data_IF_013169851032
#
_entry.id   IF_013169851032
#
_cell.length_a   1.000
_cell.length_b   1.000
_cell.length_c   1.000
_cell.angle_alpha   90.00
_cell.angle_beta   90.00
_cell.angle_gamma   90.00
#
_symmetry.space_group_name_H-M   'P 1'
#
loop_
_entity.id
_entity.type
_entity.pdbx_description
1 polymer ?
#
# COMPACT_ATOMS: atom_id res chain seq x y z
N UNK A 1 -10.92 16.69 8.12
CA UNK A 1 -10.28 15.83 9.17
C UNK A 1 -8.99 15.22 8.85
N UNK A 2 -8.35 15.53 9.95
CA UNK A 2 -6.58 15.15 10.29
C UNK A 2 -5.95 14.36 9.00
N UNK A 3 -4.65 14.07 8.37
CA UNK A 3 -4.11 13.05 8.01
C UNK A 3 -3.91 11.78 9.10
N UNK A 4 -3.51 12.20 10.16
CA UNK A 4 -3.10 11.25 11.36
C UNK A 4 -4.54 11.05 11.61
N UNK A 5 -5.63 11.09 11.84
CA UNK A 5 -6.64 10.65 12.42
C UNK A 5 -7.09 9.32 11.18
N UNK A 6 -6.84 9.48 10.12
CA UNK A 6 -6.93 8.44 9.02
C UNK A 6 -6.60 7.09 9.30
N UNK A 7 -5.05 7.18 9.70
CA UNK A 7 -4.12 6.23 9.79
C UNK A 7 -4.52 5.64 11.11
N UNK A 8 -4.71 6.03 12.14
CA UNK A 8 -5.16 5.80 13.44
C UNK A 8 -6.61 5.06 13.20
N UNK A 9 -7.46 4.99 12.17
CA UNK A 9 -8.48 4.44 11.73
C UNK A 9 -8.08 3.16 10.92
N UNK A 10 -7.92 3.17 10.06
CA UNK A 10 -6.93 2.29 9.21
C UNK A 10 -6.18 1.41 10.37
N UNK A 11 -5.51 1.63 10.82
CA UNK A 11 -4.64 0.76 12.00
C UNK A 11 -5.33 -0.01 12.92
N UNK A 12 -6.44 0.47 13.11
CA UNK A 12 -7.50 0.20 14.07
C UNK A 12 -8.27 -1.07 13.52
N UNK A 13 -8.79 -0.69 12.13
CA UNK A 13 -9.69 -1.98 11.32
C UNK A 13 -8.49 -3.08 11.22
N UNK A 14 -7.30 -3.05 10.93
CA UNK A 14 -6.41 -4.41 10.90
C UNK A 14 -5.38 -4.69 12.06
N UNK A 15 -5.88 -4.35 13.42
CA UNK A 15 -5.33 -4.78 14.45
C UNK A 15 -5.30 -5.99 14.96
N UNK A 16 -4.44 -7.02 15.51
CA UNK A 16 -4.86 -7.88 16.34
C UNK A 16 -5.66 -7.84 17.34
N UNK A 17 -6.68 -8.75 17.51
CA UNK A 17 -6.28 -9.85 17.06
C UNK A 17 -7.27 -10.63 15.74
N UNK A 18 -6.57 -11.14 14.77
CA UNK A 18 -6.82 -11.31 13.43
C UNK A 18 -7.57 -12.70 13.32
N UNK A 19 -8.85 -12.44 12.36
CA UNK A 19 -9.81 -13.72 12.19
C UNK A 19 -9.19 -15.20 12.11
N UNK A 20 -9.28 -16.07 12.35
CA UNK A 20 -8.65 -17.26 11.99
C UNK A 20 -8.22 -18.28 10.64
N UNK A 21 -9.09 -17.49 10.30
CA UNK A 21 -9.27 -17.96 8.94
C UNK A 21 -8.95 -16.40 7.80
N UNK A 22 -8.09 -15.81 8.22
CA UNK A 22 -7.70 -14.87 7.85
C UNK A 22 -6.06 -15.31 7.17
N UNK A 23 -5.76 -15.27 5.87
CA UNK A 23 -4.50 -15.62 5.53
C UNK A 23 -3.46 -14.05 5.49
N UNK A 24 -4.75 -13.11 5.23
CA UNK A 24 -4.01 -11.75 4.32
C UNK A 24 -3.76 -10.63 5.58
N UNK A 25 -5.02 -10.54 6.68
CA UNK A 25 -4.81 -9.33 8.21
C UNK A 25 -3.32 -9.42 8.69
N UNK A 26 -3.06 -11.01 9.17
CA UNK A 26 -1.55 -11.25 9.74
C UNK A 26 -0.47 -10.52 8.63
N UNK A 27 -0.68 -10.45 7.34
CA UNK A 27 0.19 -10.32 6.83
C UNK A 27 0.22 -8.39 6.42
N UNK A 28 -0.51 -7.76 6.48
CA UNK A 28 -1.35 -6.80 6.23
C UNK A 28 -1.00 -5.48 6.82
N UNK A 29 -1.23 -5.86 8.20
CA UNK A 29 -0.89 -5.49 9.58
C UNK A 29 0.36 -4.85 9.89
N UNK A 30 1.36 -5.76 9.57
CA UNK A 30 2.76 -5.01 9.96
C UNK A 30 3.41 -4.08 8.57
N UNK A 31 2.69 -4.30 7.53
CA UNK A 31 3.43 -3.31 6.44
C UNK A 31 2.36 -2.17 6.77
N UNK A 32 0.77 -2.09 7.38
CA UNK A 32 0.49 -1.13 7.57
C UNK A 32 0.81 -0.18 8.87
N UNK A 33 1.76 -0.83 9.56
CA UNK A 33 2.55 0.05 10.82
C UNK A 33 3.56 0.43 10.08
N UNK A 34 4.87 -0.19 9.24
CA UNK A 34 5.65 0.28 9.13
C UNK A 34 5.51 1.35 7.72
N UNK A 35 4.25 1.27 7.42
CA UNK A 35 4.02 2.40 6.53
C UNK A 35 3.71 3.70 6.96
N UNK A 36 2.65 3.26 8.10
CA UNK A 36 2.07 5.21 8.98
C UNK A 36 3.44 5.36 9.48
N UNK A 37 5.19 4.32 9.49
CA UNK A 37 5.82 5.52 10.00
C UNK A 37 6.60 6.39 9.09
N UNK A 38 6.09 6.07 8.01
CA UNK A 38 7.01 6.97 6.72
C UNK A 38 6.35 8.41 6.43
N UNK A 39 7.01 9.62 6.56
CA UNK A 39 6.21 10.70 6.35
C UNK A 39 5.76 10.95 5.11
N UNK A 40 6.45 10.60 3.93
CA UNK A 40 5.79 10.97 2.51
C UNK A 40 4.62 10.43 2.48
N UNK A 41 4.52 8.41 2.41
CA UNK A 41 3.06 8.14 3.14
C UNK A 41 1.74 8.59 3.73
N UNK A 42 2.41 9.44 4.54
CA UNK A 42 1.34 10.11 5.46
C UNK A 42 0.81 11.25 5.33
N UNK A 43 1.54 12.08 4.06
CA UNK A 43 1.16 13.30 3.55
C UNK A 43 0.05 13.08 2.31
N UNK A 44 0.23 11.53 1.59
CA UNK A 44 -1.00 11.84 0.46
C UNK A 44 -2.05 10.80 0.90
N UNK A 45 -2.62 10.50 2.29
CA UNK A 45 -2.91 9.74 2.76
C UNK A 45 -4.57 10.49 3.40
N UNK A 46 -5.58 9.68 3.30
CA UNK A 46 -6.14 8.42 2.84
C UNK A 46 -6.99 8.52 1.97
N UNK A 47 -7.00 9.29 1.14
CA UNK A 47 -7.81 9.14 -0.17
C UNK A 47 -6.82 8.25 -1.13
N UNK A 48 -5.32 8.36 -1.05
CA UNK A 48 -4.97 7.24 -1.75
C UNK A 48 -4.35 5.71 -0.83
N UNK A 49 -4.89 6.09 0.61
CA UNK A 49 -5.40 4.17 1.23
C UNK A 49 -4.25 3.47 1.36
N UNK A 50 -4.15 2.66 0.08
CA UNK A 50 -3.98 1.41 -0.37
C UNK A 50 -5.92 1.42 -0.64
N UNK A 51 -5.74 1.46 -2.46
CA UNK A 51 -6.65 0.25 -2.69
C UNK A 51 -7.00 -0.87 -2.11
N UNK A 52 -6.79 -1.24 -1.42
CA UNK A 52 -6.49 -2.58 -0.88
C UNK A 52 -4.99 -2.90 -1.52
N UNK A 53 -4.10 -3.50 -0.51
CA UNK A 53 -2.67 -4.21 -1.00
C UNK A 53 -2.88 -5.68 -1.69
N UNK A 54 -3.68 -5.40 -2.91
CA UNK A 54 -4.43 -6.17 -3.70
C UNK A 54 -4.61 -7.77 -3.18
N UNK A 55 -5.38 -8.07 -2.49
CA UNK A 55 -6.25 -9.43 -2.21
C UNK A 55 -7.23 -9.32 -3.63
N UNK A 56 -7.26 -10.63 -4.55
CA UNK A 56 -7.71 -9.99 -5.54
C UNK A 56 -9.17 -10.43 -5.17
N UNK A 57 -10.45 -9.86 -5.27
CA UNK A 57 -11.47 -10.29 -5.53
C UNK A 57 -12.69 -9.33 -6.23
N UNK A 58 -12.18 -8.23 -7.26
CA UNK A 58 -12.46 -8.11 -8.31
C UNK A 58 -11.70 -6.91 -9.04
N UNK A 59 -12.28 -7.06 -10.48
CA UNK A 59 -11.01 -6.46 -11.58
C UNK A 59 -11.77 -5.13 -12.32
N UNK A 60 -13.52 -4.63 -11.92
CA UNK A 60 -13.87 -4.01 -12.42
C UNK A 60 -14.14 -2.90 -12.27
N UNK A 61 -13.46 -1.73 -10.61
CA UNK A 61 -13.74 -1.03 -9.99
C UNK A 61 -12.80 0.24 -10.33
N UNK A 62 -12.11 0.17 -10.99
CA UNK A 62 -10.71 1.22 -10.59
C UNK A 62 -10.00 1.45 -12.30
N UNK A 63 -10.40 1.73 -12.97
CA UNK A 63 -9.99 2.01 -14.26
C UNK A 63 -10.00 3.27 -14.78
N UNK A 64 -10.21 4.81 -13.49
CA UNK A 64 -11.21 5.39 -14.43
C UNK A 64 -9.91 6.93 -14.17
N UNK A 65 -9.41 7.21 -13.84
CA UNK A 65 -8.40 8.41 -14.08
C UNK A 65 -6.65 8.21 -14.29
N UNK A 66 -5.89 8.45 -15.16
CA UNK A 66 -4.75 8.74 -14.92
C UNK A 66 -3.42 9.59 -13.53
N UNK A 67 -4.29 10.32 -12.81
CA UNK A 67 -4.21 10.98 -11.89
C UNK A 67 -4.31 9.80 -10.53
N UNK A 68 -4.67 8.73 -10.94
CA UNK A 68 -5.08 7.91 -9.83
C UNK A 68 -4.07 6.86 -9.69
N UNK A 69 -2.72 6.88 -10.97
CA UNK A 69 -2.30 6.21 -10.88
C UNK A 69 -1.02 6.15 -10.15
N UNK A 70 -0.69 5.53 -8.89
CA UNK A 70 0.51 5.38 -7.74
C UNK A 70 0.81 4.11 -7.71
N UNK A 71 2.10 4.07 -7.33
CA UNK A 71 2.96 3.20 -6.87
C UNK A 71 2.11 1.84 -5.59
N UNK A 72 2.06 1.15 -5.61
CA UNK A 72 1.57 -0.31 -4.60
C UNK A 72 2.13 -1.35 -4.05
N UNK A 73 2.17 -1.82 -3.06
CA UNK A 73 2.30 -3.16 -2.52
C UNK A 73 1.19 -4.15 -2.95
N UNK A 74 1.90 -5.23 -2.97
CA UNK A 74 0.86 -6.36 -3.48
C UNK A 74 1.26 -7.39 -1.90
N UNK A 75 0.06 -8.27 -1.48
CA UNK A 75 0.92 -9.58 -0.11
C UNK A 75 0.08 -10.59 -1.48
N UNK A 76 1.29 -11.73 -1.17
CA UNK A 76 0.93 -12.69 -1.62
C UNK A 76 0.44 -13.84 -0.58
N UNK A 77 0.34 -14.98 -0.99
CA UNK A 77 -0.48 -15.73 0.23
C UNK A 77 0.70 -16.39 1.14
N UNK A 78 1.74 -16.53 0.60
CA UNK A 78 3.69 -16.73 1.10
C UNK A 78 4.15 -15.90 2.03
N UNK A 79 3.32 -14.76 2.18
CA UNK A 79 3.74 -13.84 2.68
C UNK A 79 5.40 -12.81 2.35
N UNK A 80 5.08 -12.91 0.96
CA UNK A 80 6.33 -11.89 0.21
C UNK A 80 5.37 -10.31 -0.23
N UNK A 81 6.10 -9.86 0.05
CA UNK A 81 5.47 -8.22 -0.65
C UNK A 81 5.66 -7.94 -1.83
N UNK A 82 5.07 -7.48 -2.96
CA UNK A 82 5.58 -6.76 -4.02
C UNK A 82 5.95 -5.51 -4.44
N UNK A 83 6.47 -4.81 -4.27
CA UNK A 83 6.82 -3.66 -4.71
C UNK A 83 6.62 -3.03 -6.43
N UNK A 84 5.93 -2.87 -6.42
CA UNK A 84 4.61 -2.36 -8.07
C UNK A 84 5.01 -0.48 -8.56
N UNK A 85 5.40 0.05 -9.72
CA UNK A 85 5.91 1.41 -9.83
C UNK A 85 4.15 1.70 -10.24
N UNK A 86 3.22 0.83 -10.86
CA UNK A 86 1.98 1.41 -10.97
C UNK A 86 1.11 0.08 -11.12
N UNK A 87 -0.07 -0.44 -10.55
CA UNK A 87 -1.13 -1.42 -10.34
C UNK A 87 -1.67 -1.19 -11.55
N UNK A 88 -1.78 -0.38 -12.18
CA UNK A 88 -2.57 0.20 -13.26
C UNK A 88 -2.74 0.16 -14.21
N UNK A 89 -0.88 0.21 -14.78
CA UNK A 89 -0.58 0.16 -15.92
C UNK A 89 -0.32 -1.14 -16.70
N UNK A 90 -0.57 -1.36 -17.86
CA UNK A 90 0.24 -2.44 -18.65
C UNK A 90 1.68 -2.40 -18.72
N UNK A 91 2.34 -1.68 -18.20
CA UNK A 91 3.81 -1.38 -18.33
C UNK A 91 4.23 -1.66 -16.70
N UNK A 92 3.24 -1.95 -15.82
CA UNK A 92 3.78 -2.03 -14.24
C UNK A 92 4.95 -3.10 -14.24
N UNK A 93 6.12 -2.48 -13.80
CA UNK A 93 7.37 -2.88 -13.54
C UNK A 93 7.71 -3.39 -11.54
N UNK A 94 7.90 -4.70 -11.63
CA UNK A 94 8.10 -5.16 -10.20
C UNK A 94 9.16 -4.52 -9.86
N UNK A 95 9.13 -3.84 -8.56
CA UNK A 95 11.05 -2.62 -8.60
C UNK A 95 10.98 -3.50 -7.65
N UNK A 96 10.60 -4.10 -6.30
CA UNK A 96 11.10 -4.67 -5.49
C UNK A 96 10.01 -6.74 -4.84
N UNK A 97 10.96 -7.07 -4.42
CA UNK A 97 9.74 -8.73 -3.90
C UNK A 97 10.72 -8.61 -2.10
N UNK A 98 9.94 -8.92 -1.48
CA UNK A 98 10.88 -8.89 0.03
C UNK A 98 9.76 -9.85 0.84
N UNK A 99 10.02 -10.54 1.84
CA UNK A 99 9.41 -10.87 3.25
C UNK A 99 9.48 -9.63 4.21
N UNK A 100 10.13 -8.88 3.92
CA UNK A 100 10.45 -7.58 4.73
C UNK A 100 9.05 -6.68 4.77
N UNK A 101 8.44 -6.26 5.54
CA UNK A 101 7.08 -5.63 5.53
C UNK A 101 7.73 -3.65 5.36
N UNK A 102 8.95 -3.75 5.89
CA UNK A 102 9.91 -3.07 6.26
C UNK A 102 10.48 -2.06 4.75
N UNK A 103 10.85 -3.07 4.20
CA UNK A 103 11.47 -2.41 3.11
C UNK A 103 10.44 -2.15 2.00
N UNK A 104 9.93 -3.27 1.78
CA UNK A 104 8.39 -2.93 0.93
C UNK A 104 8.01 -1.43 1.34
N UNK A 105 7.61 -0.83 2.69
CA UNK A 105 7.09 0.02 2.60
C UNK A 105 8.18 1.19 2.49
N UNK A 106 9.43 1.65 2.37
CA UNK A 106 10.31 2.17 2.39
C UNK A 106 10.35 2.39 0.80
N UNK A 107 10.68 1.16 0.04
CA UNK A 107 10.69 1.16 -1.10
C UNK A 107 9.30 1.79 -1.83
N UNK A 108 8.32 1.77 -1.49
CA UNK A 108 6.67 2.32 -1.63
C UNK A 108 7.14 3.99 -1.39
N UNK A 109 7.36 4.06 -0.24
CA UNK A 109 7.87 6.00 0.03
C UNK A 109 8.62 6.70 -0.85
N UNK A 110 9.77 5.88 -1.02
CA UNK A 110 10.74 6.55 -2.40
C UNK A 110 10.17 6.45 -3.57
N UNK A 111 9.17 5.85 -4.06
CA UNK A 111 8.51 5.97 -5.80
C UNK A 111 7.61 7.05 -5.66
N UNK A 112 6.92 7.28 -4.16
CA UNK A 112 5.66 8.43 -3.77
C UNK A 112 6.47 9.27 -4.09
N UNK A 113 8.06 9.54 -3.20
CA UNK A 113 8.64 10.79 -3.00
C UNK A 113 9.24 11.75 -4.63
N UNK A 114 9.43 10.53 -5.20
CA UNK A 114 10.20 10.74 -6.49
C UNK A 114 8.75 11.54 -7.30
N UNK A 115 7.52 11.03 -7.11
CA UNK A 115 6.56 11.31 -8.20
C UNK A 115 6.09 12.54 -7.88
N UNK A 116 6.09 13.02 -6.05
CA UNK A 116 5.91 13.84 -5.82
C UNK A 116 7.30 15.68 -6.18
N UNK A 117 8.06 14.98 -5.96
CA UNK A 117 9.29 15.80 -6.34
C UNK A 117 9.60 16.27 -8.14
N UNK A 118 9.09 15.30 -8.78
CA UNK A 118 8.65 15.55 -10.24
C UNK A 118 8.08 16.28 -10.94
N UNK A 119 6.68 16.27 -9.63
CA UNK A 119 5.59 16.90 -9.87
C UNK A 119 5.83 18.43 -9.55
N UNK A 120 6.61 19.03 -9.58
CA UNK A 120 6.88 20.45 -9.29
C UNK A 120 7.57 21.02 -10.17
#
# INVERSE_FOLDING_TARGET
MEPESHWAGLLADYAPPHPERSWFEPRLWPLLRAAAGQPALRRVYPIISLNRLTVFHSPEVFRRAPEDRWPAVVVGSDGLYAVVSDVWSDEATMVLTTADPGLAAEKLASLVEEILDDGM
#
